data_IF_092031186840
#
_entry.id   IF_092031186840
#
_cell.length_a   1.000
_cell.length_b   1.000
_cell.length_c   1.000
_cell.angle_alpha   90.00
_cell.angle_beta   90.00
_cell.angle_gamma   90.00
#
_symmetry.space_group_name_H-M   'P 1'
#
loop_
_entity.id
_entity.type
_entity.pdbx_description
1 polymer ?
#
# COMPACT_ATOMS: atom_id res chain seq x y z
N UNK A 1 30.36 8.75 -26.96
CA UNK A 1 28.48 8.73 -26.75
C UNK A 1 28.44 9.78 -25.99
N UNK A 2 27.39 10.51 -26.01
CA UNK A 2 26.85 11.83 -25.29
C UNK A 2 25.85 11.63 -24.34
N UNK A 3 26.28 12.45 -23.50
CA UNK A 3 25.44 11.79 -22.12
C UNK A 3 23.82 11.79 -22.10
N UNK A 4 23.71 12.20 -22.98
CA UNK A 4 21.83 12.15 -22.89
C UNK A 4 21.77 10.57 -23.48
N UNK A 5 22.61 10.15 -24.40
CA UNK A 5 22.29 8.90 -25.19
C UNK A 5 22.65 7.92 -23.78
N UNK A 6 23.90 8.21 -22.90
CA UNK A 6 24.38 7.17 -21.80
C UNK A 6 22.95 7.09 -20.80
N UNK A 7 22.65 8.44 -20.67
CA UNK A 7 20.87 8.45 -20.29
C UNK A 7 19.71 7.19 -20.45
N UNK A 8 19.63 7.74 -21.78
CA UNK A 8 18.29 6.52 -22.67
C UNK A 8 19.01 5.01 -22.27
N UNK A 9 20.39 4.83 -22.81
CA UNK A 9 20.41 3.60 -22.14
C UNK A 9 20.79 3.03 -20.87
N UNK A 10 20.97 3.86 -19.93
CA UNK A 10 21.42 3.56 -18.45
C UNK A 10 19.49 3.07 -18.23
N UNK A 11 18.79 3.81 -19.05
CA UNK A 11 17.14 3.30 -18.07
C UNK A 11 16.66 2.25 -19.29
N UNK A 12 16.58 2.25 -20.32
CA UNK A 12 16.71 1.07 -21.02
C UNK A 12 17.08 -0.26 -20.76
N UNK A 13 18.41 -0.53 -20.20
CA UNK A 13 19.58 -1.46 -18.85
C UNK A 13 18.17 -1.61 -17.73
N UNK A 14 17.77 -0.51 -17.15
CA UNK A 14 17.60 -0.86 -15.84
C UNK A 14 15.93 -1.25 -15.93
N UNK A 15 14.96 -0.60 -16.92
CA UNK A 15 13.87 -1.06 -17.06
C UNK A 15 13.98 -2.87 -17.27
N UNK A 16 15.19 -3.37 -18.37
CA UNK A 16 14.90 -4.82 -18.32
C UNK A 16 15.51 -5.58 -17.06
N UNK A 17 15.76 -4.56 -15.97
CA UNK A 17 16.67 -5.59 -14.58
C UNK A 17 15.54 -5.38 -13.74
N UNK A 18 14.68 -4.50 -13.86
CA UNK A 18 14.00 -3.68 -12.31
C UNK A 18 13.37 -5.11 -11.23
N UNK A 19 13.03 -5.99 -12.34
CA UNK A 19 12.29 -7.24 -11.53
C UNK A 19 12.99 -7.66 -10.71
N UNK A 20 14.35 -7.68 -10.88
CA UNK A 20 15.23 -8.33 -10.40
C UNK A 20 15.50 -8.01 -8.27
N UNK A 21 15.50 -8.68 -7.80
CA UNK A 21 15.37 -8.24 -6.82
C UNK A 21 17.35 -7.74 -6.03
N UNK A 22 17.54 -6.79 -5.55
CA UNK A 22 18.61 -6.18 -5.24
C UNK A 22 19.46 -7.08 -5.19
N UNK A 23 19.60 -7.99 -3.58
CA UNK A 23 20.54 -8.67 -2.92
C UNK A 23 21.17 -10.15 -4.30
N UNK A 24 19.92 -10.43 -4.84
CA UNK A 24 19.69 -11.43 -6.61
C UNK A 24 20.89 -10.87 -7.52
N UNK A 25 20.27 -9.17 -7.91
CA UNK A 25 21.22 -8.34 -8.81
C UNK A 25 22.37 -8.16 -8.73
N UNK A 26 23.09 -7.79 -7.45
CA UNK A 26 24.39 -7.58 -7.02
C UNK A 26 25.62 -8.69 -7.67
N UNK A 27 25.13 -9.93 -7.10
CA UNK A 27 25.50 -10.99 -7.33
C UNK A 27 25.62 -11.28 -9.05
N UNK A 28 24.27 -11.55 -9.80
CA UNK A 28 24.28 -11.85 -10.86
C UNK A 28 25.06 -10.99 -11.90
N UNK A 29 25.20 -9.45 -11.45
CA UNK A 29 26.16 -8.55 -11.87
C UNK A 29 27.48 -8.79 -11.68
N UNK A 30 28.24 -9.63 -10.64
CA UNK A 30 29.22 -10.18 -10.75
C UNK A 30 29.25 -11.72 -11.22
N UNK A 31 28.50 -12.32 -11.55
CA UNK A 31 28.72 -13.32 -12.60
C UNK A 31 28.86 -13.14 -13.50
N UNK A 32 28.30 -12.04 -14.05
CA UNK A 32 27.67 -11.54 -15.70
C UNK A 32 29.50 -10.83 -16.33
N UNK A 33 30.17 -10.04 -15.09
CA UNK A 33 31.03 -9.71 -15.13
C UNK A 33 32.25 -10.64 -15.60
N UNK A 34 32.40 -11.62 -14.89
CA UNK A 34 33.24 -13.10 -15.16
C UNK A 34 33.06 -13.98 -16.59
N UNK A 35 31.47 -13.68 -17.06
CA UNK A 35 31.17 -14.38 -17.85
C UNK A 35 31.29 -14.27 -19.28
N UNK A 36 30.14 -12.54 -19.35
CA UNK A 36 30.04 -11.87 -20.46
C UNK A 36 30.94 -11.78 -21.41
N UNK A 37 31.52 -12.25 -22.64
CA UNK A 37 32.47 -11.96 -23.05
C UNK A 37 32.22 -10.48 -23.98
N UNK A 38 30.75 -10.45 -23.87
CA UNK A 38 30.40 -9.27 -25.14
C UNK A 38 29.25 -8.45 -23.85
N UNK A 39 28.82 -7.37 -24.19
CA UNK A 39 27.88 -6.39 -23.93
C UNK A 39 26.34 -7.28 -23.73
N UNK A 40 26.38 -7.38 -24.90
CA UNK A 40 24.90 -8.16 -25.36
C UNK A 40 24.31 -9.52 -24.42
N UNK A 41 25.68 -9.72 -24.14
CA UNK A 41 25.34 -11.21 -22.89
C UNK A 41 25.05 -11.05 -21.53
N UNK A 42 25.14 -9.67 -20.74
CA UNK A 42 25.42 -8.97 -20.08
C UNK A 42 23.88 -9.46 -19.19
N UNK A 43 22.75 -9.07 -19.57
CA UNK A 43 21.44 -8.81 -19.54
C UNK A 43 21.26 -10.90 -19.65
N UNK A 44 21.48 -11.53 -20.25
CA UNK A 44 21.26 -12.75 -20.46
C UNK A 44 21.59 -13.66 -19.28
N UNK A 45 23.00 -13.30 -19.15
CA UNK A 45 23.67 -14.01 -18.07
C UNK A 45 23.29 -13.19 -16.53
N UNK A 46 22.46 -12.15 -16.31
CA UNK A 46 22.08 -11.81 -15.32
C UNK A 46 20.43 -12.46 -15.16
N UNK A 47 19.66 -12.94 -16.27
CA UNK A 47 18.40 -13.94 -16.11
C UNK A 47 19.18 -15.00 -15.98
N UNK A 48 20.03 -15.72 -16.39
CA UNK A 48 20.60 -16.92 -16.50
C UNK A 48 21.05 -17.31 -14.90
N UNK A 49 21.50 -16.07 -14.17
CA UNK A 49 21.84 -16.19 -12.88
C UNK A 49 21.01 -17.36 -12.01
N UNK A 50 21.99 -18.49 -11.35
CA UNK A 50 20.84 -19.29 -10.63
C UNK A 50 21.42 -18.60 -8.92
N UNK A 51 20.64 -18.38 -8.12
CA UNK A 51 21.35 -18.04 -7.08
C UNK A 51 21.23 -19.01 -5.74
N UNK A 52 21.81 -19.10 -4.83
CA UNK A 52 21.73 -19.66 -3.93
C UNK A 52 20.40 -20.68 -3.30
N UNK A 53 20.65 -21.64 -3.23
CA UNK A 53 19.10 -21.99 -2.49
C UNK A 53 18.50 -21.23 -1.15
N UNK A 54 19.88 -21.19 -0.26
CA UNK A 54 19.78 -19.77 0.66
C UNK A 54 19.08 -18.85 0.82
N UNK A 55 19.58 -18.34 -0.37
CA UNK A 55 19.42 -17.01 -0.33
C UNK A 55 17.92 -16.41 -1.04
N UNK A 56 17.52 -17.50 -1.69
CA UNK A 56 15.76 -17.42 -2.15
C UNK A 56 15.19 -17.63 -0.98
N UNK A 57 15.39 -18.90 -0.40
CA UNK A 57 14.45 -19.22 0.81
C UNK A 57 14.77 -18.28 2.09
N UNK A 58 15.66 -17.26 2.29
CA UNK A 58 16.09 -16.17 3.21
C UNK A 58 14.60 -14.85 2.49
N UNK A 59 15.20 -15.24 1.48
CA UNK A 59 13.98 -13.60 1.03
C UNK A 59 12.76 -14.10 1.03
N UNK A 60 12.16 -15.70 0.66
CA UNK A 60 10.85 -15.65 0.82
C UNK A 60 10.66 -15.36 2.45
N UNK A 61 10.99 -16.03 3.05
CA UNK A 61 10.72 -16.07 4.44
C UNK A 61 10.32 -14.29 5.04
N UNK A 62 11.18 -13.75 4.68
CA UNK A 62 11.32 -12.09 4.82
C UNK A 62 10.19 -11.54 4.09
N UNK A 63 10.00 -12.42 2.78
CA UNK A 63 8.50 -11.39 2.16
C UNK A 63 6.99 -12.01 2.95
N UNK A 64 6.90 -13.47 3.31
CA UNK A 64 6.20 -13.81 4.28
C UNK A 64 6.10 -12.88 5.27
N UNK A 65 7.01 -12.79 6.35
CA UNK A 65 7.14 -11.79 7.58
C UNK A 65 6.96 -10.64 7.31
N UNK A 66 7.31 -9.59 6.16
CA UNK A 66 6.64 -8.44 5.94
C UNK A 66 4.91 -8.51 5.61
N UNK A 67 4.26 -9.54 4.50
CA UNK A 67 3.17 -9.58 4.52
C UNK A 67 2.20 -9.84 5.91
N UNK A 68 2.66 -10.55 6.77
CA UNK A 68 2.17 -11.38 7.93
C UNK A 68 2.02 -9.57 9.16
N UNK A 69 3.34 -8.72 8.79
CA UNK A 69 3.39 -7.65 9.58
C UNK A 69 2.25 -6.53 8.87
N UNK A 70 2.26 -6.66 7.50
CA UNK A 70 0.87 -5.57 7.10
C UNK A 70 -0.34 -6.30 7.65
N UNK A 71 -0.66 -7.79 7.53
CA UNK A 71 -1.59 -8.07 7.74
C UNK A 71 -2.37 -7.99 9.29
N UNK A 72 -1.60 -8.02 9.93
CA UNK A 72 -1.63 -7.44 11.45
C UNK A 72 -1.80 -6.25 11.13
N UNK A 73 -1.16 -4.96 10.99
CA UNK A 73 -1.28 -3.54 10.87
C UNK A 73 -2.96 -3.83 10.69
N UNK A 74 -3.22 -3.75 9.13
CA UNK A 74 -4.73 -4.34 8.92
C UNK A 74 -6.00 -4.68 9.62
N UNK A 75 -5.70 -6.12 10.58
CA UNK A 75 -6.34 -6.65 11.43
C UNK A 75 -6.60 -5.43 12.49
N UNK A 76 -5.49 -5.31 12.95
CA UNK A 76 -5.80 -4.01 13.98
C UNK A 76 -6.55 -3.09 13.68
N UNK A 77 -6.60 -1.77 12.63
CA UNK A 77 -7.49 -1.06 12.08
C UNK A 77 -8.82 -1.70 11.58
N UNK A 78 -8.89 -3.09 11.48
CA UNK A 78 -10.21 -3.56 11.64
C UNK A 78 -10.91 -3.77 12.77
N UNK A 79 -10.02 -4.03 13.41
CA UNK A 79 -10.15 -4.46 15.09
C UNK A 79 -10.64 -3.08 15.64
N UNK A 80 -10.17 -1.69 15.68
CA UNK A 80 -9.95 -0.27 16.25
C UNK A 80 -11.30 -0.22 15.38
N UNK A 81 -12.28 -0.40 14.06
CA UNK A 81 -13.27 -0.43 13.18
C UNK A 81 -14.39 -0.22 14.28
N UNK A 82 -14.23 -1.25 15.32
CA UNK A 82 -15.19 -2.09 15.86
C UNK A 82 -16.54 -2.74 15.00
N UNK A 83 -17.43 -3.27 15.22
CA UNK A 83 -19.13 -3.70 14.85
C UNK A 83 -19.43 -2.15 15.25
N UNK A 84 -20.18 -1.43 14.34
CA UNK A 84 -20.85 -0.51 14.86
C UNK A 84 -21.73 -0.78 15.61
N UNK A 85 -21.54 -0.72 16.52
CA UNK A 85 -22.64 -0.62 17.83
C UNK A 85 -24.20 -0.33 17.65
N UNK A 86 -25.25 -1.19 17.08
CA UNK A 86 -26.79 -0.89 16.49
C UNK A 86 -27.23 -0.33 18.16
N UNK A 87 -26.77 -0.05 19.27
CA UNK A 87 -27.02 -0.60 20.36
C UNK A 87 -26.94 1.17 20.87
N UNK A 88 -25.79 2.01 20.61
CA UNK A 88 -25.65 3.40 20.60
C UNK A 88 -26.04 4.36 19.58
N UNK A 89 -26.91 4.57 18.83
CA UNK A 89 -27.19 5.78 17.96
C UNK A 89 -27.83 6.47 19.31
N UNK A 90 -27.14 7.95 18.72
CA UNK A 90 -27.79 8.99 19.46
C UNK A 90 -29.36 9.23 18.88
N UNK A 91 -29.93 9.50 19.76
CA UNK A 91 -31.22 9.47 19.68
C UNK A 91 -31.34 11.31 18.99
N UNK A 92 -32.72 11.79 18.35
CA UNK A 92 -33.15 12.89 17.66
C UNK A 92 -32.91 14.25 18.83
N UNK A 93 -33.26 13.58 20.47
CA UNK A 93 -33.40 14.72 21.37
C UNK A 93 -31.74 14.76 21.57
N UNK A 94 -31.39 14.46 21.31
CA UNK A 94 -29.31 14.02 21.97
C UNK A 94 -28.98 14.64 20.83
N UNK A 95 -29.36 14.35 19.28
CA UNK A 95 -29.05 15.27 18.61
C UNK A 95 -29.10 16.77 18.16
N UNK A 96 -30.33 16.79 18.88
CA UNK A 96 -30.81 18.10 18.77
C UNK A 96 -30.29 19.58 19.94
N UNK A 97 -29.40 18.72 20.95
CA UNK A 97 -28.92 19.02 22.13
C UNK A 97 -27.03 20.06 21.40
N UNK A 98 -26.94 19.17 20.44
CA UNK A 98 -25.60 19.26 19.62
C UNK A 98 -25.44 20.35 19.14
N UNK A 99 -24.28 21.15 18.84
CA UNK A 99 -23.85 22.50 18.11
C UNK A 99 -23.79 21.80 16.66
N UNK A 100 -25.00 22.74 15.68
CA UNK A 100 -25.28 22.28 14.25
C UNK A 100 -23.31 21.87 13.53
N UNK A 101 -22.30 21.93 13.84
CA UNK A 101 -21.18 21.48 12.89
C UNK A 101 -21.02 20.03 13.56
N UNK A 102 -21.14 20.11 15.12
CA UNK A 102 -21.08 18.60 15.37
C UNK A 102 -22.37 17.64 15.17
N UNK A 103 -23.76 17.82 14.94
CA UNK A 103 -24.69 17.43 14.35
C UNK A 103 -24.31 16.65 13.05
N UNK A 104 -23.85 17.01 12.17
CA UNK A 104 -23.17 16.75 10.75
C UNK A 104 -21.93 16.18 11.16
N UNK A 105 -20.80 16.14 12.34
CA UNK A 105 -19.89 15.31 12.43
C UNK A 105 -20.26 14.33 12.96
N UNK A 106 -21.95 13.76 14.24
CA UNK A 106 -21.79 12.34 14.24
C UNK A 106 -23.21 11.51 13.08
N UNK A 107 -23.54 12.35 12.32
CA UNK A 107 -23.69 11.62 10.82
C UNK A 107 -22.51 11.03 10.32
N UNK A 108 -21.67 11.79 9.02
CA UNK A 108 -20.61 11.45 8.94
C UNK A 108 -19.46 10.24 9.98
N UNK A 109 -20.02 10.32 11.09
CA UNK A 109 -18.92 9.19 11.71
C UNK A 109 -19.91 7.73 12.81
N UNK A 110 -21.52 8.01 11.78
CA UNK A 110 -22.02 6.60 11.94
C UNK A 110 -22.96 6.99 13.50
N UNK A 111 -22.83 7.37 14.27
CA UNK A 111 -23.38 7.85 15.37
C UNK A 111 -24.69 8.20 15.53
N UNK A 112 -25.34 8.70 14.38
CA UNK A 112 -27.08 9.65 14.29
C UNK A 112 -27.26 9.08 12.70
N UNK A 113 -28.55 9.26 12.76
CA UNK A 113 -29.28 8.90 11.50
C UNK A 113 -29.38 9.78 10.50
N UNK A 114 -28.81 9.73 9.14
CA UNK A 114 -29.11 10.99 8.49
C UNK A 114 -30.74 11.73 8.55
N UNK A 115 -31.87 10.85 8.72
CA UNK A 115 -33.08 10.79 8.32
C UNK A 115 -33.40 11.74 10.12
N UNK A 116 -32.40 11.46 11.18
CA UNK A 116 -32.44 12.15 12.05
C UNK A 116 -32.02 13.74 11.62
N UNK A 117 -31.08 13.97 11.58
CA UNK A 117 -30.49 15.09 10.96
C UNK A 117 -31.30 16.38 10.03
N UNK A 118 -32.23 15.26 9.19
CA UNK A 118 -33.08 16.55 7.83
C UNK A 118 -34.02 16.69 8.74
N UNK A 119 -34.65 15.71 9.64
CA UNK A 119 -35.69 16.23 10.02
C UNK A 119 -35.42 17.25 10.97
N UNK A 120 -34.22 17.27 11.63
CA UNK A 120 -34.33 18.48 12.33
C UNK A 120 -34.14 19.52 12.05
N UNK A 121 -32.94 20.09 10.64
CA UNK A 121 -33.49 20.96 9.18
C UNK A 121 -34.81 21.09 9.06
N UNK A 122 -35.95 20.55 9.18
CA UNK A 122 -37.31 20.57 8.37
C UNK A 122 -37.78 21.50 9.35
N UNK A 123 -37.83 21.12 11.36
CA UNK A 123 -38.09 21.99 12.30
C UNK A 123 -37.88 23.38 12.69
N UNK A 124 -36.12 23.55 11.88
CA UNK A 124 -35.13 24.72 12.14
C UNK A 124 -35.85 25.74 10.45
N UNK A 125 -36.20 25.38 9.69
CA UNK A 125 -36.93 25.68 8.55
C UNK A 125 -38.22 25.24 8.23
N UNK A 126 -39.17 25.53 8.92
CA UNK A 126 -40.39 25.49 8.16
C UNK A 126 -40.76 26.27 7.05
N UNK A 127 -41.40 25.72 5.60
CA UNK A 127 -41.65 26.57 5.10
C UNK A 127 -43.19 27.20 5.19
#
# INVERSE_FOLDING_TARGET
>A
MKPEERLSWARAAFDEVRDVPAVIFEDACRHARRTADHPAKIVPAIYGYKPRFDVVSALRRQMEQAQALLANIDALRIAQAGPLDDGEMMGIDELRDLMPSMRITAVAKGWARQSDLDALKQEEFPC
#
